data_IF_122367167721
#
_entry.id   IF_122367167721
#
_cell.length_a   1.000
_cell.length_b   1.000
_cell.length_c   1.000
_cell.angle_alpha   90.00
_cell.angle_beta   90.00
_cell.angle_gamma   90.00
#
_symmetry.space_group_name_H-M   'P 1'
#
loop_
_entity.id
_entity.type
_entity.pdbx_description
1 polymer ?
#
# COMPACT_ATOMS: atom_id res chain seq x y z
N UNK A 1 -52.53 42.41 20.48
CA UNK A 1 -50.75 42.40 21.35
C UNK A 1 -50.80 40.76 20.88
N UNK A 2 -48.95 41.20 20.67
CA UNK A 2 -48.81 39.82 19.31
C UNK A 2 -48.37 38.45 20.39
N UNK A 3 -48.61 37.44 20.28
CA UNK A 3 -47.66 36.03 20.48
C UNK A 3 -47.93 35.05 19.45
N UNK A 4 -46.64 34.66 19.29
CA UNK A 4 -45.93 34.26 18.11
C UNK A 4 -46.17 32.50 18.22
N UNK A 5 -46.16 32.10 16.93
CA UNK A 5 -46.16 30.46 17.03
C UNK A 5 -45.34 30.24 15.95
N UNK A 6 -44.11 29.67 16.09
CA UNK A 6 -43.19 28.50 15.74
C UNK A 6 -43.87 27.73 14.76
N UNK A 7 -43.59 28.09 13.76
CA UNK A 7 -44.10 26.88 13.00
C UNK A 7 -43.02 26.00 12.42
N UNK A 8 -42.04 24.47 12.72
CA UNK A 8 -41.25 23.99 11.90
C UNK A 8 -41.80 23.34 10.92
N UNK A 9 -40.73 23.96 9.74
CA UNK A 9 -40.37 23.07 8.20
C UNK A 9 -39.15 22.80 7.98
N UNK A 10 -38.35 22.50 8.57
CA UNK A 10 -36.93 21.96 8.12
C UNK A 10 -36.97 20.93 7.00
N UNK A 11 -37.42 21.08 5.61
CA UNK A 11 -37.68 19.96 4.46
C UNK A 11 -36.38 19.55 4.50
N UNK A 12 -35.94 18.25 4.91
CA UNK A 12 -34.78 17.63 4.52
C UNK A 12 -33.80 18.07 3.29
N UNK A 13 -32.68 18.11 2.89
CA UNK A 13 -32.00 18.01 2.29
C UNK A 13 -31.05 16.54 2.14
N UNK A 14 -32.49 15.56 2.04
CA UNK A 14 -31.43 14.10 1.90
C UNK A 14 -30.76 13.77 0.71
N UNK A 15 -29.86 14.78 -0.19
CA UNK A 15 -28.49 14.36 -1.10
C UNK A 15 -27.95 12.84 -0.62
N UNK A 16 -27.60 11.75 -1.33
CA UNK A 16 -26.95 11.02 -0.88
C UNK A 16 -25.75 11.63 -1.07
N UNK A 17 -24.35 10.86 -0.20
CA UNK A 17 -23.37 11.26 -0.16
C UNK A 17 -22.28 11.05 -1.68
N UNK A 18 -22.12 12.27 -2.26
CA UNK A 18 -21.36 11.99 -3.55
C UNK A 18 -20.67 11.14 -3.61
N UNK A 19 -20.25 10.17 -4.64
CA UNK A 19 -19.20 8.89 -4.58
C UNK A 19 -17.66 10.05 -4.51
N UNK A 20 -17.34 9.58 -3.53
CA UNK A 20 -15.57 10.18 -3.20
C UNK A 20 -15.10 9.70 -4.02
N UNK A 21 -14.88 10.29 -5.58
CA UNK A 21 -13.89 10.19 -6.67
C UNK A 21 -12.91 10.53 -6.36
N UNK A 22 -12.07 8.96 -6.27
CA UNK A 22 -10.81 8.50 -5.74
C UNK A 22 -9.96 8.95 -7.00
N UNK A 23 -8.91 9.68 -7.37
CA UNK A 23 -7.82 9.66 -8.08
C UNK A 23 -6.86 9.14 -7.89
N UNK A 24 -6.27 7.93 -8.55
CA UNK A 24 -4.91 7.59 -8.51
C UNK A 24 -4.15 8.25 -9.54
N UNK A 25 -2.96 7.85 -8.70
CA UNK A 25 -1.56 8.78 -9.51
C UNK A 25 -0.60 7.64 -9.05
N UNK A 26 0.45 7.70 -10.06
CA UNK A 26 1.74 6.82 -10.17
C UNK A 26 2.70 8.24 -9.43
N UNK A 27 3.26 7.43 -8.14
CA UNK A 27 3.77 8.07 -7.36
C UNK A 27 5.37 8.73 -7.72
N UNK A 28 5.69 9.48 -7.32
CA UNK A 28 7.14 10.48 -7.97
C UNK A 28 7.30 10.71 -6.43
N UNK A 29 8.86 11.02 -7.18
CA UNK A 29 10.03 11.32 -5.59
C UNK A 29 9.85 12.85 -5.11
N UNK A 30 8.95 13.18 -3.94
CA UNK A 30 8.98 14.38 -3.67
C UNK A 30 9.77 15.04 -2.26
N UNK A 31 10.83 14.22 -1.92
CA UNK A 31 12.18 14.30 -1.03
C UNK A 31 13.42 14.20 -1.51
N UNK A 32 13.93 15.50 -2.24
CA UNK A 32 15.12 15.50 -2.80
C UNK A 32 16.09 15.71 -1.95
N UNK A 33 15.86 16.45 -0.83
CA UNK A 33 16.89 17.67 -0.29
C UNK A 33 16.71 17.58 1.64
N UNK A 34 17.18 17.47 2.29
CA UNK A 34 17.02 18.14 3.80
C UNK A 34 15.46 19.03 4.26
N UNK A 35 15.51 20.31 3.60
CA UNK A 35 14.65 21.11 3.51
C UNK A 35 13.03 20.43 3.46
N UNK A 36 12.93 19.58 2.66
CA UNK A 36 12.07 18.91 1.97
C UNK A 36 11.44 17.79 2.83
N UNK A 37 12.04 17.35 4.04
CA UNK A 37 11.45 16.77 4.93
C UNK A 37 10.29 17.82 6.08
N UNK A 38 10.92 18.62 5.54
CA UNK A 38 9.67 19.81 6.85
C UNK A 38 8.25 19.66 5.53
N UNK A 39 8.33 19.91 4.91
CA UNK A 39 6.66 19.26 3.93
C UNK A 39 6.83 17.79 3.84
N UNK A 40 7.41 16.93 3.79
CA UNK A 40 7.12 15.78 4.53
C UNK A 40 5.96 15.60 5.53
N UNK A 41 6.55 16.23 6.79
CA UNK A 41 6.20 15.62 7.71
C UNK A 41 4.49 16.64 8.48
N UNK A 42 4.39 17.44 7.47
CA UNK A 42 3.10 17.68 7.44
C UNK A 42 2.15 17.12 6.26
N UNK A 43 2.72 16.40 5.54
CA UNK A 43 1.89 16.05 4.50
C UNK A 43 0.84 14.80 4.92
N UNK A 44 -0.07 14.76 4.12
CA UNK A 44 -1.43 13.87 4.77
C UNK A 44 -0.95 12.68 4.67
N UNK A 45 0.13 11.66 3.22
CA UNK A 45 0.94 10.86 3.70
C UNK A 45 1.37 10.39 4.72
N UNK A 46 2.09 11.52 5.30
CA UNK A 46 2.86 11.01 6.59
C UNK A 46 1.58 11.00 7.79
N UNK A 47 0.47 11.83 7.82
CA UNK A 47 -0.31 11.85 8.56
C UNK A 47 -0.99 10.26 8.64
N UNK A 48 -1.10 9.55 7.47
CA UNK A 48 -1.71 8.48 6.66
C UNK A 48 -0.73 7.13 7.31
N UNK A 49 0.14 7.23 7.20
CA UNK A 49 1.38 6.45 7.61
C UNK A 49 1.44 6.34 8.96
N UNK A 50 1.52 7.25 9.52
CA UNK A 50 1.46 7.07 11.19
C UNK A 50 0.55 6.60 11.66
N UNK A 51 -0.89 6.72 11.14
CA UNK A 51 -1.90 6.40 11.33
C UNK A 51 -2.14 5.13 11.13
N UNK A 52 -1.57 4.33 10.42
CA UNK A 52 -1.70 3.15 10.02
C UNK A 52 -0.96 2.59 10.95
N UNK A 53 0.35 2.76 11.26
CA UNK A 53 1.77 1.96 11.91
C UNK A 53 0.99 2.29 13.44
N UNK A 54 0.43 2.91 14.00
CA UNK A 54 -0.03 2.96 15.24
C UNK A 54 -1.36 2.13 15.12
N UNK A 55 -2.31 2.49 14.59
CA UNK A 55 -3.60 1.09 14.18
C UNK A 55 -3.05 -0.04 13.87
N UNK A 56 -2.13 -0.71 13.43
CA UNK A 56 -1.57 -2.26 13.04
C UNK A 56 -1.49 -2.28 14.78
N UNK A 57 -0.42 -1.56 15.26
CA UNK A 57 0.25 -1.74 16.72
C UNK A 57 -0.37 -1.83 17.72
N UNK A 58 -1.81 -1.29 18.14
CA UNK A 58 -2.60 -1.00 18.65
C UNK A 58 -3.58 -2.52 18.88
N UNK A 59 -3.78 -2.76 17.50
CA UNK A 59 -4.61 -3.80 16.97
C UNK A 59 -4.17 -5.59 17.08
N UNK A 60 -2.36 -5.09 17.21
CA UNK A 60 -1.53 -6.72 17.86
C UNK A 60 -1.22 -7.00 19.24
N UNK A 61 -1.18 -5.45 20.05
CA UNK A 61 -0.95 -5.24 21.32
C UNK A 61 -1.51 -6.71 22.25
N UNK A 62 -0.28 -7.01 23.20
CA UNK A 62 -0.56 -8.29 23.87
C UNK A 62 -1.33 -9.51 23.12
N UNK A 63 -1.53 -9.97 21.72
CA UNK A 63 -1.43 -11.04 21.03
C UNK A 63 -0.34 -11.83 20.42
N UNK A 64 -0.57 -12.95 20.35
CA UNK A 64 0.70 -14.19 20.46
C UNK A 64 0.16 -14.18 18.77
N UNK A 65 1.38 -14.66 18.05
CA UNK A 65 1.54 -14.91 16.98
C UNK A 65 0.01 -16.22 16.57
N UNK A 66 -0.18 -16.98 17.55
CA UNK A 66 -0.70 -18.22 17.59
C UNK A 66 -2.33 -18.03 17.72
N UNK A 67 -2.66 -16.93 17.85
CA UNK A 67 -3.83 -16.56 18.19
C UNK A 67 -4.63 -16.69 17.66
N UNK A 68 -6.00 -16.94 17.32
CA UNK A 68 -7.01 -16.90 16.33
C UNK A 68 -7.44 -15.51 15.61
N UNK A 69 -7.19 -15.19 14.52
CA UNK A 69 -8.08 -14.19 13.89
C UNK A 69 -8.56 -14.50 12.54
N UNK A 70 -9.82 -13.39 12.14
CA UNK A 70 -9.84 -13.92 10.97
C UNK A 70 -9.08 -13.74 9.85
N UNK A 71 -8.80 -14.50 8.64
CA UNK A 71 -8.46 -14.39 7.47
C UNK A 71 -9.02 -14.18 6.43
N UNK A 72 -9.04 -12.69 5.99
CA UNK A 72 -9.64 -12.00 5.10
C UNK A 72 -9.38 -12.56 3.16
N UNK A 73 -10.26 -12.36 2.43
CA UNK A 73 -9.92 -12.96 1.26
C UNK A 73 -8.55 -12.03 0.94
N UNK A 74 -8.56 -10.72 0.91
CA UNK A 74 -7.56 -9.74 0.73
C UNK A 74 -6.14 -10.47 0.87
N UNK A 75 -6.28 -11.14 2.73
CA UNK A 75 -5.02 -11.46 3.18
C UNK A 75 -4.78 -12.70 2.24
N UNK A 76 -5.47 -13.47 2.00
CA UNK A 76 -5.34 -14.64 0.95
C UNK A 76 -4.30 -14.24 0.21
N UNK A 77 -5.00 -13.44 -0.71
CA UNK A 77 -4.47 -13.36 -2.18
C UNK A 77 -3.24 -12.43 -2.03
N UNK A 78 -2.91 -12.05 -0.63
CA UNK A 78 -1.53 -11.12 -0.23
C UNK A 78 -0.51 -11.91 -0.22
N UNK A 79 -0.90 -13.22 0.27
CA UNK A 79 -0.34 -14.20 0.97
C UNK A 79 -0.26 -15.19 -0.11
N UNK A 80 -0.30 -15.22 -1.11
CA UNK A 80 -0.76 -15.83 -2.36
C UNK A 80 0.60 -15.28 -3.23
N UNK A 81 0.10 -13.83 -3.72
CA UNK A 81 1.26 -13.03 -4.32
C UNK A 81 2.75 -13.02 -4.02
N UNK A 82 2.82 -13.22 -2.33
CA UNK A 82 4.04 -13.19 -1.51
C UNK A 82 4.40 -14.53 -1.57
N UNK A 83 4.07 -15.86 -2.26
CA UNK A 83 4.30 -17.06 -2.37
C UNK A 83 5.28 -17.07 -3.89
N UNK A 84 4.19 -16.22 -4.61
CA UNK A 84 4.65 -16.06 -6.44
C UNK A 84 6.21 -15.50 -6.02
N UNK A 85 6.51 -14.28 -5.69
CA UNK A 85 7.45 -13.72 -4.91
C UNK A 85 8.92 -15.09 -4.70
N UNK A 86 8.61 -15.61 -3.40
CA UNK A 86 9.62 -16.48 -2.99
C UNK A 86 9.36 -17.94 -3.81
N UNK A 87 8.73 -18.34 -4.70
CA UNK A 87 9.01 -19.16 -6.23
C UNK A 87 10.12 -18.42 -6.75
N UNK A 88 9.47 -17.34 -7.56
CA UNK A 88 10.39 -17.11 -8.31
C UNK A 88 12.27 -16.45 -7.97
N UNK A 89 12.13 -16.69 -6.43
CA UNK A 89 14.00 -16.79 -5.71
C UNK A 89 13.81 -18.30 -6.01
N UNK A 90 13.46 -19.12 -6.19
CA UNK A 90 13.59 -20.64 -6.43
C UNK A 90 14.24 -20.79 -8.13
N UNK A 91 13.35 -19.66 -9.06
CA UNK A 91 13.90 -20.38 -10.20
C UNK A 91 14.81 -18.83 -11.09
N UNK A 92 15.35 -18.54 -9.80
CA UNK A 92 16.14 -17.38 -9.94
C UNK A 92 17.38 -18.08 -8.95
N UNK A 93 18.31 -18.51 -9.74
CA UNK A 93 19.07 -18.93 -8.68
C UNK A 93 20.51 -18.23 -8.56
N UNK A 94 21.16 -17.95 -7.62
CA UNK A 94 22.33 -17.12 -7.42
C UNK A 94 23.45 -17.58 -8.49
N UNK A 95 24.14 -16.45 -8.97
CA UNK A 95 25.08 -17.28 -10.37
C UNK A 95 26.13 -16.85 -9.83
N UNK A 96 27.15 -17.72 -9.94
CA UNK A 96 28.48 -17.10 -9.60
C UNK A 96 29.30 -15.71 -10.27
N UNK A 97 29.42 -15.17 -9.27
CA UNK A 97 30.21 -14.28 -9.61
C UNK A 97 31.63 -13.62 -8.73
N UNK A 98 32.18 -13.10 -9.36
CA UNK A 98 34.15 -12.51 -8.35
C UNK A 98 33.34 -11.52 -7.86
N UNK A 99 32.02 -10.93 -7.30
CA UNK A 99 31.91 -9.79 -6.66
C UNK A 99 31.19 -10.03 -5.25
N UNK A 100 31.95 -10.09 -4.18
CA UNK A 100 31.30 -9.81 -2.64
C UNK A 100 30.32 -9.38 -2.21
N UNK A 101 29.52 -7.77 -3.32
CA UNK A 101 28.44 -7.38 -3.07
C UNK A 101 27.68 -8.06 -3.40
N UNK A 102 26.09 -8.12 -3.52
CA UNK A 102 25.23 -8.52 -3.88
C UNK A 102 25.09 -8.71 -5.22
N UNK A 103 24.03 -10.03 -5.03
CA UNK A 103 24.27 -11.07 -6.14
C UNK A 103 23.54 -10.33 -7.58
N UNK A 104 23.96 -10.75 -9.11
CA UNK A 104 23.10 -10.56 -9.61
C UNK A 104 21.89 -10.96 -10.13
N UNK A 105 21.21 -12.66 -9.74
CA UNK A 105 20.76 -12.76 -9.86
C UNK A 105 19.31 -11.70 -9.54
N UNK A 106 19.47 -11.29 -8.47
CA UNK A 106 18.67 -10.23 -7.82
C UNK A 106 17.94 -9.51 -9.02
N UNK A 107 19.31 -8.97 -10.18
CA UNK A 107 18.69 -7.81 -10.89
C UNK A 107 17.68 -8.69 -11.95
N UNK A 108 18.16 -10.23 -12.65
CA UNK A 108 17.01 -11.20 -13.06
C UNK A 108 15.83 -11.20 -12.48
N UNK A 109 15.93 -11.27 -10.91
CA UNK A 109 14.27 -11.79 -10.27
C UNK A 109 13.30 -10.23 -9.96
N UNK A 110 14.23 -9.36 -10.10
CA UNK A 110 14.04 -7.48 -9.82
C UNK A 110 13.04 -7.43 -11.22
N UNK A 111 13.74 -7.65 -12.39
CA UNK A 111 13.20 -7.36 -13.68
C UNK A 111 12.01 -8.40 -14.13
N UNK A 112 12.12 -9.35 -13.19
CA UNK A 112 10.40 -10.12 -13.22
C UNK A 112 9.20 -9.66 -12.76
N UNK A 113 10.00 -8.85 -11.35
CA UNK A 113 8.72 -8.31 -10.50
C UNK A 113 8.63 -6.84 -11.19
N UNK A 114 9.25 -6.03 -11.84
CA UNK A 114 9.27 -4.79 -12.18
C UNK A 114 8.11 -5.07 -13.61
N UNK A 115 8.13 -6.34 -14.52
CA UNK A 115 6.92 -6.35 -15.42
C UNK A 115 5.53 -7.31 -15.45
N UNK A 116 5.55 -7.46 -13.68
CA UNK A 116 4.37 -8.56 -13.71
C UNK A 116 3.72 -7.79 -12.05
N UNK A 117 4.33 -6.69 -11.92
CA UNK A 117 4.18 -6.07 -10.34
C UNK A 117 2.37 -5.72 -10.28
N UNK A 118 2.28 -5.04 -11.92
CA UNK A 118 0.57 -4.40 -12.02
C UNK A 118 -0.43 -5.09 -11.84
N UNK A 119 0.08 -6.47 -13.12
CA UNK A 119 -0.51 -7.38 -12.76
C UNK A 119 -1.21 -8.24 -11.37
N UNK A 120 0.43 -8.66 -11.01
CA UNK A 120 -0.19 -9.16 -8.94
C UNK A 120 -1.03 -8.56 -8.58
N UNK A 121 -0.80 -6.75 -8.25
CA UNK A 121 -2.04 -5.91 -7.45
C UNK A 121 -2.50 -6.23 -8.22
N UNK A 122 -3.18 -6.02 -9.49
CA UNK A 122 -4.90 -6.19 -9.99
C UNK A 122 -5.26 -7.45 -9.55
N UNK A 123 -4.68 -8.46 -9.53
CA UNK A 123 -5.28 -9.54 -9.12
C UNK A 123 -5.69 -10.01 -7.65
N UNK A 124 -5.23 -8.52 -6.52
CA UNK A 124 -5.31 -8.67 -5.17
C UNK A 124 -6.59 -7.44 -5.07
N UNK A 125 -6.82 -6.41 -6.00
CA UNK A 125 -7.44 -5.69 -5.80
C UNK A 125 -8.92 -5.91 -6.29
N UNK A 126 -10.02 -5.80 -5.56
CA UNK A 126 -11.39 -5.49 -6.05
C UNK A 126 -11.43 -4.31 -7.54
N UNK A 127 -12.20 -5.27 -8.33
CA UNK A 127 -12.83 -4.93 -10.00
C UNK A 127 -12.95 -3.41 -10.04
N UNK A 128 -13.60 -2.73 -8.40
CA UNK A 128 -13.93 -1.43 -8.99
C UNK A 128 -12.51 -0.57 -9.01
N UNK A 129 -11.26 -0.76 -8.40
CA UNK A 129 -10.63 -0.58 -7.65
C UNK A 129 -9.05 -0.64 -8.58
N UNK A 130 -9.20 -1.27 -10.00
CA UNK A 130 -8.03 -2.05 -10.84
C UNK A 130 -7.39 -0.43 -11.67
N UNK A 131 -8.11 0.49 -11.33
CA UNK A 131 -7.44 2.04 -11.89
C UNK A 131 -6.29 2.33 -10.31
N UNK A 132 -6.34 1.79 -9.57
CA UNK A 132 -5.56 1.59 -8.33
C UNK A 132 -4.03 0.75 -8.70
N UNK A 133 -3.88 0.50 -9.32
CA UNK A 133 -3.14 -0.91 -9.74
C UNK A 133 -1.35 -0.53 -9.98
N UNK A 134 -1.53 0.64 -10.92
CA UNK A 134 -0.59 1.24 -11.35
C UNK A 134 0.44 2.30 -10.32
N UNK A 135 -0.82 2.59 -9.39
CA UNK A 135 -0.04 3.55 -8.05
C UNK A 135 0.62 2.30 -7.38
N UNK A 136 -0.03 1.56 -6.77
CA UNK A 136 0.02 0.46 -6.01
C UNK A 136 1.17 -0.56 -6.20
N UNK A 137 1.73 -0.66 -7.46
CA UNK A 137 2.33 -1.18 -8.01
C UNK A 137 3.96 -0.70 -8.01
N UNK A 138 4.06 0.58 -8.23
CA UNK A 138 5.52 1.15 -7.47
C UNK A 138 5.53 1.09 -5.93
N UNK A 139 4.61 0.84 -4.99
CA UNK A 139 5.20 0.77 -3.79
C UNK A 139 5.67 -0.71 -3.85
N UNK A 140 4.93 -1.84 -4.38
CA UNK A 140 5.16 -2.89 -4.53
C UNK A 140 7.23 -3.25 -4.82
N UNK A 141 6.94 -2.66 -6.36
CA UNK A 141 8.56 -2.41 -6.48
C UNK A 141 9.42 -2.09 -5.82
N UNK A 142 9.05 -0.96 -5.16
CA UNK A 142 10.14 -0.40 -3.80
C UNK A 142 10.50 -1.56 -2.46
N UNK A 143 9.19 -1.89 -2.22
CA UNK A 143 9.32 -2.70 -0.96
C UNK A 143 10.09 -4.05 -1.15
N UNK A 144 10.66 -4.02 -2.18
CA UNK A 144 11.83 -5.25 -2.16
C UNK A 144 13.03 -5.31 -2.01
N UNK A 145 13.42 -4.03 -2.23
CA UNK A 145 14.94 -3.45 -2.46
C UNK A 145 14.97 -2.41 -3.76
N UNK A 146 16.42 -2.43 -3.55
CA UNK A 146 16.69 -1.37 -4.81
C UNK A 146 17.16 -2.44 -5.70
N UNK A 147 17.37 -2.36 -7.17
CA UNK A 147 18.26 -3.16 -8.14
C UNK A 147 19.41 -2.92 -8.01
N UNK A 148 19.55 -1.34 -7.59
CA UNK A 148 21.04 -0.97 -8.13
C UNK A 148 21.71 -1.10 -6.54
N UNK A 149 21.09 -0.61 -5.70
CA UNK A 149 22.01 -0.44 -4.48
C UNK A 149 22.08 -1.94 -4.02
N UNK A 150 20.68 -3.29 -3.57
CA UNK A 150 20.56 -4.11 -3.14
C UNK A 150 20.70 -3.90 -1.94
N UNK A 151 19.77 -3.21 -0.72
CA UNK A 151 19.32 -2.89 -0.03
C UNK A 151 17.66 -2.98 0.05
N UNK A 152 17.44 -3.80 1.27
CA UNK A 152 15.76 -4.37 1.81
C UNK A 152 14.63 -2.97 2.14
N UNK A 153 13.20 -3.40 2.06
CA UNK A 153 12.48 -1.82 2.95
C UNK A 153 10.89 -2.70 2.47
N UNK A 154 10.75 -3.08 3.05
CA UNK A 154 9.20 -3.35 2.96
C UNK A 154 7.61 -3.17 3.60
N UNK A 155 8.01 -2.06 4.81
CA UNK A 155 6.48 -1.59 5.28
C UNK A 155 6.04 -0.69 4.53
N UNK A 156 6.24 -0.05 3.34
CA UNK A 156 5.28 0.86 3.14
C UNK A 156 4.62 0.47 2.05
N UNK A 157 4.86 -0.54 1.14
CA UNK A 157 3.79 -1.56 0.32
C UNK A 157 2.61 -2.03 1.19
N UNK A 158 2.32 -2.64 2.72
CA UNK A 158 1.62 -2.88 3.48
C UNK A 158 0.52 -1.88 3.87
N UNK A 159 0.85 -0.37 3.79
CA UNK A 159 0.17 0.37 3.79
C UNK A 159 -0.86 1.26 2.37
N UNK A 160 -0.51 0.76 1.23
CA UNK A 160 -1.18 1.28 0.28
C UNK A 160 -1.67 0.24 -0.12
N UNK A 161 -1.75 -0.80 0.21
CA UNK A 161 -2.72 -2.02 0.10
C UNK A 161 -3.76 -1.58 1.39
N UNK A 162 -3.57 -1.42 2.46
CA UNK A 162 -4.99 -1.56 3.16
C UNK A 162 -5.62 0.33 2.67
N UNK A 163 -5.01 1.59 2.45
CA UNK A 163 -6.04 2.36 2.28
C UNK A 163 -6.87 2.28 0.97
N UNK A 164 -6.43 1.03 -0.05
CA UNK A 164 -6.76 1.56 -1.43
C UNK A 164 -8.16 -0.15 -1.59
N UNK A 165 -7.94 -1.07 -0.39
CA UNK A 165 -8.59 -2.12 -0.34
C UNK A 165 -9.73 -1.75 1.08
N UNK A 166 -9.44 -0.89 2.06
CA UNK A 166 -10.21 -1.08 3.02
C UNK A 166 -10.46 0.69 3.47
N UNK A 167 -11.80 1.63 2.31
CA UNK A 167 -12.09 2.27 3.30
C UNK A 167 -12.28 2.67 4.39
#
# INVERSE_FOLDING_TARGET
MCETTITSSILSDDKPPNPVSFSFMVPKKEISMVPDMGKWKRSQAYADYMGFILTLNEGVKRKKLTCEYQVSETVEKLLAMLATLDRWIDETPPIDQPSRFGNKAYRTWYAKLDQEAEALVTAILPSERHDAAPEIAVYLKEAVGNSTRIDYVFIVFLICLCMCVFP
#
